data_IF_470377798242
#
_entry.id   IF_470377798242
#
_cell.length_a   1.000
_cell.length_b   1.000
_cell.length_c   1.000
_cell.angle_alpha   90.00
_cell.angle_beta   90.00
_cell.angle_gamma   90.00
#
_symmetry.space_group_name_H-M   'P 1'
#
loop_
_entity.id
_entity.type
_entity.pdbx_description
1 polymer ?
#
# COMPACT_ATOMS: atom_id res chain seq x y z
N UNK A 1 14.91 -13.23 -20.87
CA UNK A 1 15.07 -11.66 -20.02
C UNK A 1 16.16 -11.86 -19.12
N UNK A 2 16.75 -10.79 -19.59
CA UNK A 2 17.80 -10.18 -18.80
C UNK A 2 17.84 -10.65 -17.48
N UNK A 3 18.85 -11.60 -17.10
CA UNK A 3 18.55 -11.89 -15.24
C UNK A 3 18.70 -11.03 -14.20
N UNK A 4 19.76 -10.00 -14.77
CA UNK A 4 19.88 -8.62 -13.67
C UNK A 4 18.21 -8.00 -13.70
N UNK A 5 17.50 -7.78 -14.80
CA UNK A 5 16.07 -7.30 -14.51
C UNK A 5 15.41 -8.19 -13.60
N UNK A 6 15.42 -9.53 -13.88
CA UNK A 6 14.37 -10.25 -13.08
C UNK A 6 15.07 -10.32 -11.53
N UNK A 7 16.22 -10.49 -11.19
CA UNK A 7 16.64 -10.20 -10.27
C UNK A 7 16.50 -8.78 -8.90
N UNK A 8 16.02 -8.14 -10.21
CA UNK A 8 15.78 -6.45 -9.56
C UNK A 8 14.48 -7.01 -9.06
N UNK A 9 13.73 -7.29 -10.25
CA UNK A 9 11.86 -7.18 -9.43
C UNK A 9 11.85 -7.82 -8.32
N UNK A 10 12.52 -9.21 -8.40
CA UNK A 10 12.58 -10.20 -6.94
C UNK A 10 12.46 -9.31 -5.52
N UNK A 11 13.73 -8.64 -5.67
CA UNK A 11 14.13 -7.67 -4.70
C UNK A 11 13.19 -6.35 -4.46
N UNK A 12 12.46 -5.96 -5.12
CA UNK A 12 11.50 -5.03 -4.65
C UNK A 12 10.23 -5.68 -4.59
N UNK A 13 9.91 -6.70 -4.99
CA UNK A 13 9.11 -7.56 -4.44
C UNK A 13 8.99 -8.09 -2.77
N UNK A 14 10.50 -8.58 -2.40
CA UNK A 14 10.66 -9.36 -1.16
C UNK A 14 10.66 -7.86 -0.67
N UNK A 15 11.33 -6.55 -0.82
CA UNK A 15 11.26 -5.33 0.40
C UNK A 15 9.69 -5.00 0.49
N UNK A 16 9.14 -5.09 -1.10
CA UNK A 16 7.09 -4.55 -0.57
C UNK A 16 6.77 -5.30 0.50
N UNK A 17 7.06 -6.72 0.07
CA UNK A 17 6.57 -8.04 1.37
C UNK A 17 7.00 -7.65 2.73
N UNK A 18 8.63 -7.13 2.99
CA UNK A 18 9.01 -6.92 4.11
C UNK A 18 8.67 -5.83 5.10
N UNK A 19 8.36 -4.39 4.10
CA UNK A 19 7.57 -3.64 4.53
C UNK A 19 6.53 -3.66 4.80
N UNK A 20 5.69 -4.01 4.25
CA UNK A 20 3.96 -4.79 4.54
C UNK A 20 4.10 -5.38 6.10
N UNK A 21 5.00 -6.50 6.14
CA UNK A 21 4.67 -7.23 7.66
C UNK A 21 5.25 -6.28 8.58
N UNK A 22 6.18 -5.43 8.39
CA UNK A 22 6.76 -4.45 9.27
C UNK A 22 5.83 -3.35 9.70
N UNK A 23 4.87 -2.29 8.40
CA UNK A 23 4.25 -1.76 9.12
C UNK A 23 2.79 -2.53 9.43
N UNK A 24 2.41 -3.54 9.67
CA UNK A 24 1.42 -4.17 10.52
C UNK A 24 1.69 -4.27 12.21
N UNK A 25 3.39 -4.28 12.08
CA UNK A 25 3.76 -3.61 13.48
C UNK A 25 3.90 -2.66 14.23
N UNK A 26 4.32 -1.58 13.33
CA UNK A 26 4.46 -0.15 14.14
C UNK A 26 3.08 0.61 14.04
N UNK A 27 2.59 1.52 15.09
CA UNK A 27 1.99 2.17 15.56
C UNK A 27 2.09 2.46 16.83
N UNK A 28 0.60 3.42 16.93
CA UNK A 28 0.83 4.39 18.06
C UNK A 28 1.07 3.41 19.32
N UNK A 29 0.62 2.23 19.43
CA UNK A 29 1.31 1.29 20.66
C UNK A 29 1.96 0.21 20.19
N UNK A 30 2.73 0.27 20.82
CA UNK A 30 3.77 -1.00 20.93
C UNK A 30 3.25 -2.43 21.13
N UNK A 31 2.55 -3.01 19.79
CA UNK A 31 1.98 -4.57 19.72
C UNK A 31 3.00 -5.59 19.72
N UNK A 32 3.39 -6.20 21.16
CA UNK A 32 4.60 -7.21 20.69
C UNK A 32 3.77 -8.26 20.26
N UNK A 33 4.60 -9.09 19.20
CA UNK A 33 3.76 -10.07 18.55
C UNK A 33 3.08 -11.04 19.35
N UNK A 34 4.02 -11.19 20.60
CA UNK A 34 3.55 -12.31 22.03
C UNK A 34 1.88 -12.30 21.87
N UNK A 35 1.59 -11.01 21.55
CA UNK A 35 0.13 -10.63 22.12
C UNK A 35 -0.69 -11.02 21.12
N UNK A 36 0.02 -11.37 20.13
CA UNK A 36 -1.34 -11.62 18.79
C UNK A 36 -1.28 -13.36 18.92
N UNK A 37 -1.13 -13.94 19.96
CA UNK A 37 -1.22 -15.01 20.02
C UNK A 37 -2.65 -15.66 20.82
N UNK A 38 -3.76 -16.70 20.90
CA UNK A 38 -4.58 -16.84 21.32
C UNK A 38 -4.49 -16.76 23.13
N UNK A 39 -3.24 -16.56 23.83
CA UNK A 39 -3.18 -16.68 25.23
C UNK A 39 -2.83 -15.29 25.37
N UNK A 40 -3.11 -14.27 24.27
CA UNK A 40 -2.13 -13.00 24.40
C UNK A 40 -3.59 -12.24 24.51
N UNK A 41 -3.31 -10.45 24.71
CA UNK A 41 -4.77 -9.72 25.24
C UNK A 41 -5.33 -9.54 23.99
N UNK A 42 -6.96 -9.97 24.19
CA UNK A 42 -7.70 -9.84 23.00
C UNK A 42 -7.95 -8.38 22.70
N UNK A 43 -7.85 -7.23 23.69
CA UNK A 43 -8.00 -6.02 23.01
C UNK A 43 -7.21 -5.39 22.09
N UNK A 44 -5.95 -6.06 22.49
CA UNK A 44 -4.59 -5.86 21.39
C UNK A 44 -4.99 -6.20 19.90
N UNK A 45 -5.42 -7.48 20.02
CA UNK A 45 -5.30 -8.53 19.00
C UNK A 45 -6.41 -7.66 17.95
N UNK A 46 -8.11 -7.42 18.54
CA UNK A 46 -8.98 -6.39 18.44
C UNK A 46 -8.40 -5.21 17.78
N UNK A 47 -7.57 -4.60 18.37
CA UNK A 47 -6.81 -3.30 17.58
C UNK A 47 -6.25 -3.77 16.54
N UNK A 48 -5.66 -4.69 16.43
CA UNK A 48 -4.54 -5.16 15.22
C UNK A 48 -5.67 -5.68 13.82
N UNK A 49 -7.13 -6.13 14.16
CA UNK A 49 -7.74 -6.59 13.02
C UNK A 49 -7.94 -5.86 12.25
N UNK A 50 -8.79 -4.69 13.64
CA UNK A 50 -9.88 -4.26 13.24
C UNK A 50 -9.23 -2.68 12.48
N UNK A 51 -8.26 -2.25 13.17
CA UNK A 51 -7.70 -0.87 12.68
C UNK A 51 -6.62 -0.91 11.80
N UNK A 52 -5.66 -1.44 12.32
CA UNK A 52 -4.34 -1.75 11.66
C UNK A 52 -4.48 -2.57 10.15
N UNK A 53 -4.34 -3.70 10.11
CA UNK A 53 -4.65 -4.82 8.98
C UNK A 53 -5.50 -4.06 7.79
N UNK A 54 -6.48 -3.63 8.49
CA UNK A 54 -7.63 -2.87 7.19
C UNK A 54 -6.70 -1.45 6.19
N UNK A 55 -5.74 -0.70 7.25
CA UNK A 55 -5.44 0.41 7.06
C UNK A 55 -3.64 -0.21 5.73
N UNK A 56 -3.10 -1.17 6.55
CA UNK A 56 -1.83 -1.53 5.36
C UNK A 56 -2.85 -2.41 4.40
N UNK A 57 -3.59 -3.06 3.98
CA UNK A 57 -4.68 -3.78 2.98
C UNK A 57 -5.01 -2.32 2.51
N UNK A 58 -5.76 -1.43 2.81
CA UNK A 58 -5.69 -0.53 1.75
C UNK A 58 -4.89 0.57 1.23
N UNK A 59 -3.82 0.78 2.67
CA UNK A 59 -2.14 1.05 1.59
C UNK A 59 -1.70 0.29 0.57
N UNK A 60 -1.89 -1.13 0.29
CA UNK A 60 -1.49 -1.52 -0.62
C UNK A 60 -2.43 -1.44 -1.87
N UNK A 61 -3.88 -1.89 -1.65
CA UNK A 61 -4.68 -1.51 -2.91
C UNK A 61 -4.52 -0.19 -3.48
N UNK A 62 -4.79 1.03 -2.40
CA UNK A 62 -4.37 2.39 -3.58
C UNK A 62 -2.77 2.03 -4.01
N UNK A 63 -1.84 2.08 -3.44
CA UNK A 63 -0.58 2.03 -3.64
C UNK A 63 -0.70 1.33 -5.32
N UNK A 64 -0.99 0.11 -5.05
CA UNK A 64 -1.06 -0.53 -6.79
C UNK A 64 -2.44 -0.07 -7.72
N UNK A 65 -3.42 0.47 -7.31
CA UNK A 65 -4.10 1.27 -8.30
C UNK A 65 -3.51 2.67 -8.99
N UNK A 66 -2.84 3.15 -8.15
CA UNK A 66 -1.89 4.29 -8.55
C UNK A 66 -1.11 3.87 -9.33
N UNK A 67 -0.17 3.16 -8.65
CA UNK A 67 0.96 2.65 -9.89
C UNK A 67 0.39 1.64 -11.27
N UNK A 68 -0.91 1.61 -10.79
CA UNK A 68 -1.15 1.14 -12.46
C UNK A 68 -1.79 1.80 -13.20
N UNK A 69 -2.41 3.08 -12.47
CA UNK A 69 -3.15 4.12 -13.18
C UNK A 69 -1.85 4.91 -13.89
N UNK A 70 -0.87 5.02 -13.21
CA UNK A 70 0.72 5.77 -13.85
C UNK A 70 1.26 5.25 -14.67
N UNK A 71 1.35 3.77 -14.87
CA UNK A 71 2.13 2.58 -16.26
C UNK A 71 1.08 2.76 -16.93
N UNK A 72 -0.09 2.61 -17.04
CA UNK A 72 -1.29 2.67 -18.07
C UNK A 72 -1.54 4.29 -19.00
N UNK A 73 -1.26 5.43 -17.59
CA UNK A 73 -1.12 6.92 -18.31
C UNK A 73 0.61 7.17 -19.09
N UNK A 74 1.32 6.58 -18.51
CA UNK A 74 2.57 6.48 -18.82
C UNK A 74 2.37 5.69 -20.68
N UNK A 75 1.73 4.54 -20.63
CA UNK A 75 1.85 3.81 -22.03
C UNK A 75 1.12 4.59 -22.90
N UNK A 76 0.03 5.06 -22.73
CA UNK A 76 -1.06 5.56 -23.66
C UNK A 76 -0.54 7.12 -24.13
N UNK A 77 0.06 7.67 -23.51
CA UNK A 77 1.09 9.21 -23.48
C UNK A 77 1.90 8.88 -24.48
N UNK A 78 2.99 7.80 -24.06
CA UNK A 78 3.92 7.62 -24.48
C UNK A 78 5.05 8.74 -23.80
N UNK A 79 4.67 9.17 -22.80
CA UNK A 79 5.52 10.34 -22.25
C UNK A 79 5.88 9.66 -20.35
N UNK A 80 6.84 9.33 -20.37
CA UNK A 80 7.18 8.59 -18.84
C UNK A 80 7.14 10.12 -18.11
N UNK A 81 6.36 11.21 -18.53
CA UNK A 81 6.15 12.28 -17.26
C UNK A 81 4.64 12.83 -16.88
N UNK A 82 3.72 11.80 -17.92
CA UNK A 82 2.33 11.61 -17.69
C UNK A 82 1.97 11.29 -16.03
N UNK A 83 1.15 11.93 -15.63
CA UNK A 83 0.42 11.45 -14.47
C UNK A 83 -1.21 11.48 -14.70
N UNK A 84 -1.94 10.63 -14.16
CA UNK A 84 -3.29 10.02 -13.62
C UNK A 84 -4.16 11.44 -13.22
N UNK A 85 -3.84 12.27 -12.28
CA UNK A 85 -3.87 13.30 -11.87
C UNK A 85 -4.22 14.45 -13.57
N UNK A 86 -3.56 14.40 -14.34
CA UNK A 86 -3.85 15.33 -15.40
C UNK A 86 -5.41 15.31 -15.81
N UNK A 87 -5.73 14.14 -15.87
CA UNK A 87 -7.19 14.25 -16.29
C UNK A 87 -8.15 15.09 -15.19
N UNK A 88 -8.33 15.28 -13.99
CA UNK A 88 -9.11 15.87 -13.50
C UNK A 88 -9.76 15.41 -12.52
N UNK A 89 -9.83 14.06 -12.64
CA UNK A 89 -10.44 12.79 -11.47
C UNK A 89 -10.28 13.34 -9.99
N UNK A 90 -9.04 13.72 -10.06
CA UNK A 90 -9.02 13.86 -8.38
C UNK A 90 -9.29 15.17 -7.56
N UNK A 91 -9.37 16.37 -8.76
CA UNK A 91 -10.21 17.48 -7.99
C UNK A 91 -11.36 17.39 -8.35
N UNK A 92 -11.89 16.32 -8.87
CA UNK A 92 -13.77 16.07 -8.78
C UNK A 92 -13.71 15.40 -8.04
N UNK A 93 -12.99 14.18 -7.58
CA UNK A 93 -13.36 13.66 -6.19
C UNK A 93 -13.10 14.88 -4.76
N UNK A 94 -12.13 15.37 -5.21
CA UNK A 94 -11.63 16.07 -3.64
C UNK A 94 -13.22 17.45 -3.40
N UNK A 95 -13.92 17.89 -4.96
CA UNK A 95 -14.94 18.53 -4.58
C UNK A 95 -16.19 17.78 -3.92
N UNK A 96 -16.30 16.83 -4.64
CA UNK A 96 -17.46 15.84 -3.94
C UNK A 96 -17.55 15.58 -2.83
N UNK A 97 -16.04 15.53 -2.06
CA UNK A 97 -15.98 15.42 -0.95
C UNK A 97 -16.04 16.44 -0.07
N UNK A 98 -15.92 17.73 -0.44
CA UNK A 98 -16.15 18.58 0.10
C UNK A 98 -17.45 19.92 0.26
N UNK A 99 -18.30 19.14 -1.03
CA UNK A 99 -19.50 19.48 -0.91
C UNK A 99 -20.94 18.39 0.17
#
# INVERSE_FOLDING_TARGET
MRPALARRLLLMTLLLVSLTLFATTLGAMRLPLVNLLPSGDDMLRHIWLTIRLPRVLLALLVGAALALSGCVMQGLFRNPLADPGLLGISSGAALAVAS
#
